data_IF_491453816204
#
_entry.id   IF_491453816204
#
_cell.length_a   1.000
_cell.length_b   1.000
_cell.length_c   1.000
_cell.angle_alpha   90.00
_cell.angle_beta   90.00
_cell.angle_gamma   90.00
#
_symmetry.space_group_name_H-M   'P 1'
#
loop_
_entity.id
_entity.type
_entity.pdbx_description
1 polymer ?
#
# COMPACT_ATOMS: atom_id res chain seq x y z
N UNK A 1 -14.08 -13.95 7.57
CA UNK A 1 -14.54 -14.32 7.21
C UNK A 1 -14.04 -16.14 6.72
N UNK A 2 -14.90 -16.58 6.40
CA UNK A 2 -14.50 -18.33 6.26
C UNK A 2 -14.14 -18.74 5.02
N UNK A 3 -13.18 -19.57 4.36
CA UNK A 3 -13.28 -19.66 2.96
C UNK A 3 -14.04 -21.62 3.25
N UNK A 4 -14.51 -21.90 1.75
CA UNK A 4 -15.68 -22.65 1.69
C UNK A 4 -15.15 -22.65 0.26
N UNK A 5 -13.89 -23.69 -0.27
CA UNK A 5 -13.54 -23.93 -1.16
C UNK A 5 -14.33 -23.83 -2.47
N UNK A 6 -15.03 -23.67 -3.40
CA UNK A 6 -15.72 -24.25 -4.49
C UNK A 6 -15.01 -24.56 -5.62
N UNK A 7 -14.95 -25.83 -6.60
CA UNK A 7 -14.22 -25.79 -7.70
C UNK A 7 -14.60 -25.19 -8.57
N UNK A 8 -13.45 -24.51 -9.25
CA UNK A 8 -13.84 -23.85 -10.55
C UNK A 8 -14.85 -24.81 -11.53
N UNK A 9 -15.75 -23.92 -11.69
CA UNK A 9 -17.05 -24.60 -12.46
C UNK A 9 -16.57 -24.08 -13.78
N UNK A 10 -17.15 -24.85 -14.96
CA UNK A 10 -16.95 -24.51 -16.43
C UNK A 10 -18.32 -23.12 -16.32
N UNK A 11 -17.94 -22.77 -17.74
CA UNK A 11 -18.82 -21.27 -17.97
C UNK A 11 -20.30 -21.74 -18.36
N UNK A 12 -21.47 -21.02 -17.60
CA UNK A 12 -22.40 -21.72 -17.62
C UNK A 12 -22.88 -21.69 -19.25
N UNK A 13 -23.83 -22.68 -20.26
CA UNK A 13 -24.14 -22.98 -20.88
C UNK A 13 -24.63 -21.47 -21.64
N UNK A 14 -25.97 -21.18 -20.81
CA UNK A 14 -26.28 -19.73 -21.61
C UNK A 14 -25.33 -18.39 -21.56
N UNK A 15 -24.76 -18.74 -20.51
CA UNK A 15 -23.59 -17.46 -20.48
C UNK A 15 -22.70 -17.12 -21.92
N UNK A 16 -22.26 -18.39 -22.23
CA UNK A 16 -21.39 -18.77 -23.31
C UNK A 16 -22.24 -18.78 -24.59
N UNK A 17 -23.35 -19.30 -24.83
CA UNK A 17 -23.81 -19.02 -26.16
C UNK A 17 -24.39 -17.39 -25.82
N UNK A 18 -24.74 -16.91 -25.13
CA UNK A 18 -25.34 -15.38 -25.24
C UNK A 18 -23.85 -14.34 -25.43
N UNK A 19 -22.97 -15.00 -24.74
CA UNK A 19 -21.70 -13.90 -24.83
C UNK A 19 -20.76 -14.24 -26.05
N UNK A 20 -21.04 -15.13 -27.19
CA UNK A 20 -20.24 -15.71 -28.38
C UNK A 20 -21.26 -14.97 -29.47
N UNK A 21 -22.48 -15.00 -28.89
CA UNK A 21 -23.74 -14.03 -29.64
C UNK A 21 -23.27 -12.71 -29.83
N UNK A 22 -23.49 -11.80 -28.74
CA UNK A 22 -22.82 -10.77 -28.19
C UNK A 22 -21.46 -10.09 -28.75
N UNK A 23 -20.49 -10.76 -28.32
CA UNK A 23 -19.27 -10.54 -29.08
C UNK A 23 -18.85 -11.52 -30.21
N UNK A 24 -18.97 -11.44 -31.02
CA UNK A 24 -18.20 -12.70 -32.56
C UNK A 24 -17.00 -12.41 -32.75
N UNK A 25 -16.29 -11.16 -32.26
CA UNK A 25 -14.78 -11.10 -31.78
C UNK A 25 -14.72 -11.78 -30.45
N UNK A 26 -13.93 -12.32 -29.63
CA UNK A 26 -13.55 -12.46 -28.09
C UNK A 26 -13.01 -10.99 -27.40
N UNK A 27 -13.39 -10.35 -26.39
CA UNK A 27 -13.53 -9.07 -25.85
C UNK A 27 -12.02 -9.92 -25.25
N UNK A 28 -11.30 -8.85 -24.45
CA UNK A 28 -10.26 -9.23 -23.48
C UNK A 28 -9.82 -10.16 -22.65
N UNK A 29 -11.20 -10.08 -21.77
CA UNK A 29 -11.83 -10.88 -20.22
C UNK A 29 -11.76 -12.17 -21.17
N UNK A 30 -12.55 -12.04 -22.21
CA UNK A 30 -13.00 -13.58 -22.91
C UNK A 30 -11.91 -14.68 -23.00
N UNK A 31 -10.93 -13.94 -24.27
CA UNK A 31 -9.65 -14.31 -24.16
C UNK A 31 -8.85 -14.29 -23.30
N UNK A 32 -8.77 -14.28 -22.40
CA UNK A 32 -7.83 -14.45 -20.94
C UNK A 32 -8.69 -15.41 -20.16
N UNK A 33 -9.59 -15.52 -20.30
CA UNK A 33 -10.19 -16.79 -19.66
C UNK A 33 -9.83 -17.86 -20.62
N UNK A 34 -10.04 -18.12 -22.05
CA UNK A 34 -9.80 -18.99 -22.65
C UNK A 34 -8.33 -19.78 -23.04
N UNK A 35 -7.21 -17.97 -23.44
CA UNK A 35 -6.62 -18.66 -23.03
C UNK A 35 -5.42 -19.09 -21.92
N UNK A 36 -5.83 -18.34 -20.96
CA UNK A 36 -5.15 -18.82 -19.65
C UNK A 36 -5.49 -19.49 -18.64
N UNK A 37 -7.58 -19.64 -19.07
CA UNK A 37 -8.27 -20.57 -17.61
C UNK A 37 -8.44 -19.46 -16.39
N UNK A 38 -8.23 -19.97 -15.24
CA UNK A 38 -8.41 -19.17 -14.16
C UNK A 38 -7.50 -18.64 -13.57
N UNK A 39 -6.31 -18.95 -13.98
CA UNK A 39 -4.91 -19.26 -13.26
C UNK A 39 -4.96 -19.67 -11.88
N UNK A 40 -5.93 -19.16 -10.98
CA UNK A 40 -5.90 -19.08 -9.20
C UNK A 40 -6.91 -20.71 -9.38
N UNK A 41 -6.99 -21.05 -8.01
CA UNK A 41 -8.01 -21.88 -7.37
C UNK A 41 -8.26 -21.19 -5.96
N UNK A 42 -9.42 -21.33 -5.72
CA UNK A 42 -9.84 -20.87 -3.94
C UNK A 42 -8.95 -21.55 -3.17
N UNK A 43 -7.99 -22.88 -3.07
CA UNK A 43 -7.40 -23.43 -1.93
C UNK A 43 -5.76 -22.70 -2.11
N UNK A 44 -5.73 -22.07 -3.30
CA UNK A 44 -3.88 -20.86 -3.40
C UNK A 44 -4.54 -19.61 -2.34
N UNK A 45 -5.40 -19.45 -2.07
CA UNK A 45 -5.76 -18.31 -0.78
C UNK A 45 -5.80 -18.88 0.42
N UNK A 46 -6.34 -20.34 0.64
CA UNK A 46 -7.07 -20.45 2.20
C UNK A 46 -6.28 -20.13 3.15
N UNK A 47 -5.28 -19.72 3.28
CA UNK A 47 -4.42 -19.29 4.47
C UNK A 47 -4.73 -17.57 5.01
N UNK A 48 -5.08 -17.05 4.10
CA UNK A 48 -5.51 -15.68 3.77
C UNK A 48 -7.23 -15.27 5.23
N UNK A 49 -7.54 -16.89 5.14
CA UNK A 49 -9.10 -16.79 5.24
C UNK A 49 -9.17 -17.58 6.85
N UNK A 50 -10.06 -16.74 7.72
CA UNK A 50 -9.92 -17.64 9.02
C UNK A 50 -11.11 -18.79 8.67
N UNK A 51 -10.46 -20.22 9.84
CA UNK A 51 -11.42 -21.24 9.70
C UNK A 51 -12.37 -20.69 9.97
N UNK A 52 -13.20 -20.58 10.92
CA UNK A 52 -14.39 -20.26 11.19
C UNK A 52 -15.07 -18.60 10.94
N UNK A 53 -16.77 -18.58 10.42
CA UNK A 53 -17.21 -17.28 10.11
C UNK A 53 -18.08 -17.41 8.87
N UNK A 54 -18.45 -15.86 8.49
CA UNK A 54 -19.24 -15.47 7.81
C UNK A 54 -18.72 -16.28 6.87
N UNK A 55 -19.57 -16.60 5.42
CA UNK A 55 -18.59 -17.56 3.94
C UNK A 55 -18.46 -16.30 3.20
N UNK A 56 -16.82 -16.23 2.82
CA UNK A 56 -16.03 -15.57 1.67
C UNK A 56 -16.91 -15.77 0.21
N UNK A 57 -16.80 -14.91 -0.57
CA UNK A 57 -16.60 -15.08 -1.78
C UNK A 57 -15.66 -15.74 -2.28
N UNK A 58 -15.37 -16.25 -3.68
CA UNK A 58 -15.00 -17.13 -4.03
C UNK A 58 -13.35 -16.38 -4.40
N UNK A 59 -12.01 -16.34 -3.98
CA UNK A 59 -10.58 -15.56 -3.81
C UNK A 59 -10.24 -15.67 -5.45
N UNK A 60 -10.08 -16.86 -6.18
CA UNK A 60 -10.12 -16.85 -7.67
C UNK A 60 -10.88 -15.63 -8.22
N UNK A 61 -11.83 -15.77 -8.22
CA UNK A 61 -12.71 -14.91 -9.04
C UNK A 61 -12.30 -13.20 -8.66
N UNK A 62 -12.26 -13.02 -7.12
CA UNK A 62 -11.81 -11.81 -6.92
C UNK A 62 -10.05 -11.32 -7.12
N UNK A 63 -9.58 -12.25 -7.26
CA UNK A 63 -8.33 -11.56 -8.18
C UNK A 63 -8.40 -11.75 -9.39
N UNK A 64 -8.85 -12.51 -10.28
CA UNK A 64 -9.41 -12.30 -11.69
C UNK A 64 -10.17 -10.86 -12.09
N UNK A 65 -11.04 -10.21 -10.77
CA UNK A 65 -11.64 -9.52 -11.36
C UNK A 65 -10.76 -8.18 -10.82
N UNK A 66 -9.94 -8.48 -10.15
CA UNK A 66 -8.89 -7.38 -9.78
C UNK A 66 -7.87 -7.32 -11.15
N UNK A 67 -7.63 -8.13 -11.34
CA UNK A 67 -6.85 -8.12 -12.18
C UNK A 67 -7.60 -7.24 -13.99
N UNK A 68 -8.83 -8.11 -13.89
CA UNK A 68 -9.47 -7.28 -15.20
C UNK A 68 -9.66 -5.76 -14.60
N UNK A 69 -10.18 -5.39 -13.75
CA UNK A 69 -10.28 -4.28 -12.99
C UNK A 69 -8.46 -3.33 -13.38
N UNK A 70 -7.56 -3.33 -13.48
CA UNK A 70 -6.03 -2.92 -13.60
C UNK A 70 -6.33 -2.81 -15.10
N UNK A 71 -6.22 -4.14 -15.75
CA UNK A 71 -6.06 -4.01 -17.21
C UNK A 71 -7.03 -3.17 -17.86
N UNK A 72 -8.91 -2.22 -17.19
CA UNK A 72 -9.00 -1.92 -18.44
C UNK A 72 -9.25 -0.80 -16.90
N UNK A 73 -8.24 -0.24 -16.53
CA UNK A 73 -8.66 1.11 -15.60
C UNK A 73 -9.92 1.17 -14.68
N UNK A 74 -10.19 0.63 -13.73
CA UNK A 74 -11.84 1.03 -13.29
C UNK A 74 -11.15 0.83 -12.18
N UNK A 75 -12.27 1.52 -11.39
CA UNK A 75 -12.95 2.12 -9.88
C UNK A 75 -13.60 0.94 -9.47
N UNK A 76 -13.22 0.78 -7.81
CA UNK A 76 -13.83 -0.55 -7.35
C UNK A 76 -15.40 -0.88 -7.60
N UNK A 77 -16.54 0.66 -7.85
CA UNK A 77 -17.66 0.48 -8.32
C UNK A 77 -18.10 0.32 -9.44
N UNK A 78 -17.23 0.49 -10.23
CA UNK A 78 -16.98 0.42 -11.77
C UNK A 78 -16.84 -1.11 -11.96
N UNK A 79 -15.93 -1.64 -11.66
CA UNK A 79 -15.61 -3.13 -12.07
C UNK A 79 -16.48 -3.92 -10.85
N UNK A 80 -17.39 -3.72 -9.76
CA UNK A 80 -18.40 -4.77 -9.31
C UNK A 80 -19.37 -4.54 -10.07
N UNK A 81 -19.51 -3.04 -10.38
CA UNK A 81 -20.92 -2.90 -11.63
C UNK A 81 -20.62 -3.88 -12.57
N UNK A 82 -19.41 -4.02 -13.33
CA UNK A 82 -18.92 -4.82 -14.39
C UNK A 82 -19.60 -6.11 -14.20
N UNK A 83 -19.29 -6.70 -13.54
CA UNK A 83 -19.65 -8.15 -12.71
C UNK A 83 -21.06 -8.17 -12.86
N UNK A 84 -21.73 -7.09 -12.52
CA UNK A 84 -23.20 -7.36 -12.08
C UNK A 84 -23.80 -7.19 -13.72
N UNK A 85 -23.26 -6.38 -14.85
CA UNK A 85 -24.00 -6.39 -16.13
C UNK A 85 -23.50 -6.41 -16.98
N UNK A 86 -21.65 -6.78 -17.20
CA UNK A 86 -21.14 -6.86 -18.34
C UNK A 86 -20.82 -8.61 -18.72
N UNK A 87 -21.32 -9.05 -19.94
CA UNK A 87 -21.52 -10.15 -20.20
C UNK A 87 -20.40 -11.05 -20.53
N UNK A 88 -19.35 -10.41 -21.14
CA UNK A 88 -18.14 -10.99 -21.01
C UNK A 88 -17.37 -11.21 -19.64
N UNK A 89 -17.63 -10.35 -18.55
CA UNK A 89 -17.08 -10.24 -17.66
C UNK A 89 -17.79 -11.60 -16.79
N UNK A 90 -18.76 -11.79 -17.02
CA UNK A 90 -19.76 -12.89 -16.40
C UNK A 90 -19.17 -14.36 -16.99
N UNK A 91 -18.90 -14.30 -18.25
CA UNK A 91 -17.83 -15.60 -19.33
C UNK A 91 -16.63 -14.87 -18.77
N UNK A 92 -15.81 -14.71 -18.43
CA UNK A 92 -14.86 -14.54 -17.87
C UNK A 92 -14.50 -15.39 -16.37
N UNK A 93 -15.21 -14.68 -15.45
CA UNK A 93 -15.21 -15.16 -14.35
C UNK A 93 -16.23 -16.51 -14.03
N UNK A 94 -16.76 -17.13 -15.16
CA UNK A 94 -17.77 -18.57 -15.16
C UNK A 94 -18.62 -18.31 -14.04
N UNK A 95 -19.62 -17.00 -14.45
CA UNK A 95 -21.22 -16.83 -13.64
C UNK A 95 -22.27 -16.94 -14.35
N UNK A 96 -23.57 -17.19 -13.75
CA UNK A 96 -24.89 -16.84 -14.36
C UNK A 96 -24.84 -15.41 -15.12
N UNK A 97 -26.04 -15.27 -15.77
CA UNK A 97 -26.44 -14.02 -16.52
C UNK A 97 -27.28 -13.62 -15.55
N UNK A 98 -27.81 -14.38 -14.57
CA UNK A 98 -28.83 -13.71 -13.66
C UNK A 98 -27.77 -13.34 -12.04
N UNK A 99 -26.55 -13.30 -12.28
CA UNK A 99 -25.72 -13.15 -11.22
C UNK A 99 -25.66 -11.88 -10.18
N UNK A 100 -25.50 -11.38 -9.28
CA UNK A 100 -25.54 -10.11 -9.20
C UNK A 100 -24.77 -9.17 -8.64
N UNK A 101 -23.78 -9.88 -8.78
CA UNK A 101 -22.30 -9.47 -8.32
C UNK A 101 -22.38 -9.41 -6.78
N UNK A 102 -21.24 -8.35 -6.23
CA UNK A 102 -21.38 -8.11 -5.38
C UNK A 102 -20.88 -6.68 -4.75
N UNK A 103 -20.80 -6.06 -3.84
CA UNK A 103 -20.66 -4.80 -3.19
C UNK A 103 -18.64 -4.32 -2.94
N UNK A 104 -18.59 -2.98 -3.36
CA UNK A 104 -17.84 -2.58 -4.20
C UNK A 104 -16.93 -2.61 -2.74
N UNK A 105 -16.56 -2.35 -1.82
CA UNK A 105 -16.23 -3.10 -0.68
C UNK A 105 -15.04 -3.89 -0.47
N UNK A 106 -15.72 -5.04 -1.43
CA UNK A 106 -14.91 -6.49 -1.09
C UNK A 106 -13.77 -6.32 -1.70
N UNK A 107 -13.45 -5.69 -3.01
CA UNK A 107 -12.70 -5.50 -3.17
C UNK A 107 -11.41 -5.17 -2.80
N UNK A 108 -11.56 -3.91 -2.32
CA UNK A 108 -10.56 -3.16 -1.14
C UNK A 108 -10.07 -4.12 0.21
N UNK A 109 -11.35 -4.41 0.76
CA UNK A 109 -11.20 -5.57 1.71
C UNK A 109 -10.12 -7.04 1.16
N UNK A 110 -10.41 -7.21 0.37
CA UNK A 110 -9.80 -8.43 -0.84
C UNK A 110 -8.22 -8.10 -0.85
N UNK A 111 -7.64 -6.59 -1.69
CA UNK A 111 -6.73 -6.17 -1.64
C UNK A 111 -6.01 -6.31 -0.39
N UNK A 112 -6.66 -5.51 0.50
CA UNK A 112 -5.93 -5.83 1.97
C UNK A 112 -5.27 -7.02 2.32
N UNK A 113 -6.31 -7.77 2.79
CA UNK A 113 -6.18 -9.22 2.79
C UNK A 113 -4.72 -10.04 1.68
N UNK A 114 -4.78 -9.31 0.90
CA UNK A 114 -3.14 -9.93 -0.05
C UNK A 114 -2.18 -9.30 0.84
N UNK A 115 -2.07 -8.27 0.59
CA UNK A 115 -1.05 -7.26 1.04
C UNK A 115 -0.68 -7.65 2.68
N UNK A 116 -1.86 -7.74 3.65
CA UNK A 116 -1.28 -8.29 4.65
C UNK A 116 -0.70 -10.05 5.34
N UNK A 117 -1.37 -10.85 4.01
CA UNK A 117 -1.13 -12.62 3.83
C UNK A 117 0.18 -12.16 2.99
N UNK A 118 0.86 -11.45 2.60
CA UNK A 118 1.75 -11.28 1.80
C UNK A 118 2.04 -12.09 0.84
N UNK A 119 1.22 -12.34 -0.17
CA UNK A 119 0.85 -12.52 -1.22
C UNK A 119 0.57 -12.08 -2.69
N UNK A 120 0.94 -10.73 -2.70
CA UNK A 120 1.22 -9.72 -3.62
C UNK A 120 2.14 -10.59 -4.67
N UNK A 121 3.09 -11.36 -4.84
CA UNK A 121 4.03 -12.04 -5.87
C UNK A 121 2.73 -13.37 -6.56
N UNK A 122 2.18 -13.99 -5.87
CA UNK A 122 1.30 -14.95 -6.14
C UNK A 122 0.97 -14.99 -7.25
N UNK A 123 0.46 -13.71 -7.81
CA UNK A 123 -0.56 -13.72 -9.06
C UNK A 123 0.57 -13.63 -10.19
N UNK A 124 1.54 -12.91 -10.14
CA UNK A 124 2.90 -12.60 -11.43
C UNK A 124 3.34 -14.01 -11.44
N UNK A 125 3.83 -14.96 -10.07
CA UNK A 125 4.40 -15.84 -10.53
C UNK A 125 3.60 -17.12 -11.27
N UNK A 126 2.38 -17.39 -10.71
CA UNK A 126 1.74 -17.93 -11.40
C UNK A 126 1.45 -18.07 -12.76
N UNK A 127 1.23 -16.54 -13.33
CA UNK A 127 1.70 -16.36 -14.83
C UNK A 127 2.89 -16.49 -15.39
N UNK A 128 3.74 -16.38 -15.10
CA UNK A 128 5.08 -16.60 -15.33
C UNK A 128 5.18 -18.76 -15.10
N UNK A 129 5.14 -19.05 -14.32
CA UNK A 129 4.67 -20.20 -14.68
C UNK A 129 4.13 -21.32 -15.94
N UNK A 130 2.96 -20.36 -15.70
CA UNK A 130 2.01 -21.00 -17.27
C UNK A 130 2.57 -20.33 -18.49
N UNK A 131 3.65 -19.16 -18.28
CA UNK A 131 4.02 -18.82 -19.58
C UNK A 131 5.73 -19.64 -20.14
N UNK A 132 6.50 -19.70 -18.86
CA UNK A 132 7.35 -21.05 -18.91
C UNK A 132 6.35 -22.39 -19.60
N UNK A 133 5.77 -23.29 -19.35
CA UNK A 133 4.49 -24.21 -19.65
C UNK A 133 4.73 -23.99 -20.86
N UNK A 134 4.31 -22.80 -21.30
CA UNK A 134 4.03 -22.80 -22.94
C UNK A 134 5.28 -22.37 -23.69
N UNK A 135 6.07 -22.32 -23.47
CA UNK A 135 7.84 -21.95 -23.83
C UNK A 135 7.51 -20.29 -24.16
N UNK A 136 6.68 -19.38 -23.65
CA UNK A 136 6.96 -17.82 -24.23
C UNK A 136 7.93 -17.35 -22.94
N UNK A 137 8.13 -18.31 -22.07
CA UNK A 137 9.43 -17.55 -21.20
C UNK A 137 10.49 -18.82 -21.09
N UNK A 138 11.99 -18.47 -20.59
CA UNK A 138 12.47 -19.27 -20.38
C UNK A 138 14.17 -19.22 -19.05
N UNK A 139 14.08 -20.26 -18.59
CA UNK A 139 15.36 -20.04 -17.57
C UNK A 139 16.47 -19.67 -18.01
N UNK A 140 17.43 -18.04 -17.72
CA UNK A 140 18.84 -17.77 -18.37
C UNK A 140 18.55 -16.89 -19.49
N UNK A 141 17.62 -16.61 -19.77
CA UNK A 141 17.04 -15.70 -21.06
C UNK A 141 17.85 -14.39 -21.18
N UNK A 142 17.78 -13.24 -21.65
CA UNK A 142 18.13 -11.91 -21.48
C UNK A 142 17.14 -11.10 -20.73
N UNK A 143 17.53 -10.41 -19.57
CA UNK A 143 16.68 -9.12 -19.11
C UNK A 143 17.05 -8.02 -19.12
N UNK A 144 16.16 -6.94 -18.96
CA UNK A 144 16.41 -5.59 -18.70
C UNK A 144 15.65 -4.89 -17.85
N UNK A 145 16.18 -4.43 -16.58
CA UNK A 145 15.60 -3.98 -15.36
C UNK A 145 15.59 -2.50 -15.55
N UNK A 146 14.70 -1.34 -15.28
CA UNK A 146 14.29 -0.02 -15.03
C UNK A 146 13.37 0.03 -13.49
N UNK A 147 13.83 1.23 -13.57
CA UNK A 147 13.06 1.89 -12.10
C UNK A 147 12.15 3.08 -12.89
N UNK A 148 10.90 3.12 -11.94
CA UNK A 148 10.07 4.29 -11.85
C UNK A 148 10.02 5.03 -10.40
N UNK A 149 9.13 6.10 -10.66
CA UNK A 149 8.79 6.75 -9.31
C UNK A 149 7.36 6.40 -9.19
N UNK A 150 6.77 5.65 -7.79
CA UNK A 150 5.65 5.67 -7.48
C UNK A 150 5.19 6.78 -6.03
N UNK A 151 4.39 7.61 -6.29
CA UNK A 151 3.90 8.44 -5.81
C UNK A 151 3.14 7.92 -4.08
N UNK A 152 3.83 8.47 -3.35
CA UNK A 152 3.32 8.16 -1.97
C UNK A 152 1.73 9.08 -1.70
N UNK A 153 0.64 8.42 -1.25
CA UNK A 153 -0.57 8.32 -1.34
C UNK A 153 -0.51 9.34 0.27
N UNK A 154 0.26 10.30 0.01
CA UNK A 154 0.08 11.28 1.50
C UNK A 154 0.34 12.56 1.18
N UNK A 155 -0.02 13.65 1.98
CA UNK A 155 0.32 15.02 1.53
C UNK A 155 1.60 15.67 2.04
N UNK A 156 1.98 16.04 1.06
CA UNK A 156 3.34 16.48 1.54
C UNK A 156 3.65 18.12 2.27
N UNK A 157 4.06 17.70 3.67
CA UNK A 157 4.31 18.17 4.74
C UNK A 157 5.72 19.17 4.36
N UNK A 158 5.47 20.34 4.82
CA UNK A 158 6.78 21.11 5.41
C UNK A 158 7.18 20.66 6.70
N UNK A 159 8.24 21.11 7.06
CA UNK A 159 9.06 20.71 7.78
C UNK A 159 8.00 21.46 9.33
N UNK A 160 7.82 22.23 9.46
CA UNK A 160 6.65 22.83 10.50
C UNK A 160 5.69 21.70 10.91
N UNK A 161 4.88 21.39 9.70
CA UNK A 161 4.16 20.53 9.45
C UNK A 161 4.14 19.26 9.59
N UNK A 162 5.58 18.89 9.52
CA UNK A 162 5.90 17.54 9.95
C UNK A 162 5.85 16.95 11.45
N UNK A 163 6.55 18.34 12.26
CA UNK A 163 6.84 18.15 13.87
C UNK A 163 5.56 17.94 14.37
N UNK A 164 4.57 19.08 13.79
CA UNK A 164 3.21 19.45 14.47
C UNK A 164 2.25 18.08 14.30
N UNK A 165 2.02 18.03 13.21
CA UNK A 165 0.93 16.39 12.63
C UNK A 165 1.72 15.31 13.12
N UNK A 166 2.99 14.92 13.18
CA UNK A 166 3.31 13.80 14.03
C UNK A 166 3.20 13.95 15.37
N UNK A 167 3.31 15.06 15.96
CA UNK A 167 2.59 15.19 17.12
C UNK A 167 1.09 14.77 17.50
N UNK A 168 0.80 15.47 16.68
CA UNK A 168 -1.21 15.50 16.74
C UNK A 168 -1.53 13.64 16.15
N UNK A 169 -0.79 12.94 15.57
CA UNK A 169 -0.96 12.14 14.82
C UNK A 169 -0.61 10.86 16.19
N UNK A 170 0.39 10.93 16.53
CA UNK A 170 0.73 10.07 18.19
C UNK A 170 -0.46 10.76 19.38
N UNK A 171 -0.94 11.94 19.46
CA UNK A 171 -1.93 12.15 20.42
C UNK A 171 -3.23 11.33 20.03
N UNK A 172 -3.78 11.56 18.74
CA UNK A 172 -4.65 11.12 18.28
C UNK A 172 -4.93 9.05 18.51
N UNK A 173 -4.01 8.95 18.10
CA UNK A 173 -3.66 7.29 18.66
C UNK A 173 -3.57 6.79 20.39
N UNK A 174 -3.13 7.73 20.92
CA UNK A 174 -2.93 7.35 22.16
C UNK A 174 -4.57 8.17 22.98
N UNK A 175 -5.33 8.95 22.23
CA UNK A 175 -6.66 8.55 22.64
C UNK A 175 -7.70 7.48 22.37
N UNK A 176 -7.75 6.99 21.29
CA UNK A 176 -8.11 5.72 20.55
C UNK A 176 -7.65 4.61 21.74
N UNK A 177 -6.34 4.47 22.42
CA UNK A 177 -5.55 3.23 22.84
C UNK A 177 -5.94 3.70 24.75
N UNK A 178 -5.70 4.88 25.02
CA UNK A 178 -5.86 5.18 26.57
C UNK A 178 -5.89 6.52 27.06
N UNK A 179 -7.27 6.92 26.39
CA UNK A 179 -7.82 8.05 26.94
C UNK A 179 -7.46 8.97 27.60
N UNK A 180 -8.11 7.93 28.61
CA UNK A 180 -8.16 8.51 30.24
C UNK A 180 -6.72 8.92 30.66
N UNK A 181 -5.86 7.95 30.51
CA UNK A 181 -4.28 8.37 30.80
C UNK A 181 -4.21 9.95 29.99
N UNK A 182 -4.32 10.13 28.86
CA UNK A 182 -3.77 11.02 28.09
C UNK A 182 -4.53 12.40 28.71
N UNK A 183 -5.31 12.31 28.96
CA UNK A 183 -6.02 13.57 30.10
C UNK A 183 -5.65 14.16 30.99
N UNK A 184 -4.76 13.09 31.76
CA UNK A 184 -3.96 13.57 32.57
C UNK A 184 -2.51 13.78 32.49
N UNK A 185 -2.52 14.00 31.54
CA UNK A 185 -1.03 14.88 31.05
C UNK A 185 -0.95 15.56 29.79
N UNK A 186 -2.24 15.82 29.23
CA UNK A 186 -2.57 16.94 28.59
C UNK A 186 -2.15 18.04 29.00
N UNK A 187 -1.90 19.11 28.52
CA UNK A 187 -1.53 20.30 28.91
C UNK A 187 -2.89 21.30 27.94
N UNK A 188 -3.83 22.25 28.30
CA UNK A 188 -4.56 22.76 27.97
C UNK A 188 -4.42 23.56 26.63
N UNK A 189 -3.10 24.04 26.41
CA UNK A 189 -2.68 24.74 25.03
C UNK A 189 -2.63 23.49 23.98
N UNK A 190 -2.26 22.33 24.30
CA UNK A 190 -2.17 20.96 23.36
C UNK A 190 -3.64 20.74 22.29
N UNK A 191 -4.29 21.32 23.09
CA UNK A 191 -5.95 21.05 23.00
C UNK A 191 -5.91 22.63 21.43
N UNK A 192 -5.78 23.13 22.03
CA UNK A 192 -5.78 24.63 20.65
C UNK A 192 -4.71 24.38 19.68
N UNK A 193 -3.24 23.87 19.99
CA UNK A 193 -2.09 23.51 18.69
C UNK A 193 -2.06 22.12 18.16
N UNK A 194 -3.01 21.17 18.25
CA UNK A 194 -3.23 19.95 18.00
C UNK A 194 -4.78 19.71 18.02
N UNK A 195 -5.66 19.92 18.54
CA UNK A 195 -6.71 19.27 18.13
C UNK A 195 -7.56 19.25 16.22
N UNK A 196 -6.66 20.34 15.85
CA UNK A 196 -6.90 20.26 14.09
C UNK A 196 -5.75 19.38 13.40
N UNK A 197 -5.75 19.40 12.39
CA UNK A 197 -4.65 19.13 11.41
C UNK A 197 -3.99 20.48 10.80
N UNK A 198 -2.84 19.73 11.02
CA UNK A 198 -1.84 21.32 10.68
C UNK A 198 -2.12 21.79 9.81
N UNK A 199 -2.16 23.16 9.25
CA UNK A 199 -2.52 23.64 7.65
C UNK A 199 -1.66 24.72 7.43
N UNK A 200 -0.68 24.47 6.34
CA UNK A 200 -0.11 25.56 5.75
C UNK A 200 -0.46 26.67 6.02
N UNK A 201 -1.70 27.12 5.66
CA UNK A 201 -1.73 28.71 5.65
C UNK A 201 -2.07 29.20 6.87
N UNK A 202 -2.61 28.55 8.07
CA UNK A 202 -2.35 29.20 9.49
C UNK A 202 -1.30 29.16 9.92
N UNK A 203 0.09 28.64 9.34
CA UNK A 203 1.68 28.69 9.65
C UNK A 203 1.85 30.36 10.12
N UNK A 204 2.34 30.65 11.29
CA UNK A 204 3.63 31.64 11.23
C UNK A 204 4.21 32.18 9.34
N UNK A 205 4.02 33.20 9.19
CA UNK A 205 4.74 33.55 8.07
C UNK A 205 6.14 34.02 8.11
N UNK A 206 5.90 34.64 9.32
CA UNK A 206 7.63 35.29 9.60
C UNK A 206 8.57 34.44 10.20
N UNK A 207 9.99 34.73 9.91
CA UNK A 207 11.02 33.53 10.37
C UNK A 207 11.01 33.18 11.54
N UNK A 208 10.97 34.45 12.59
CA UNK A 208 11.18 34.19 14.07
C UNK A 208 9.55 33.64 14.63
N UNK A 209 8.82 33.93 14.03
CA UNK A 209 7.49 33.45 14.65
C UNK A 209 7.64 31.29 14.11
N UNK A 210 7.86 31.25 13.06
CA UNK A 210 8.29 29.88 12.29
C UNK A 210 9.29 29.32 13.27
N UNK A 211 10.34 30.04 13.34
CA UNK A 211 11.54 29.26 14.53
C UNK A 211 10.93 29.11 16.31
N UNK A 212 10.00 29.77 16.66
CA UNK A 212 9.31 29.48 17.62
C UNK A 212 8.25 28.66 17.52
N UNK A 213 7.24 28.33 16.84
CA UNK A 213 6.55 27.43 16.51
C UNK A 213 7.45 25.85 16.50
N UNK A 214 8.74 25.83 15.62
CA UNK A 214 9.27 24.92 15.61
C UNK A 214 10.15 24.10 16.89
N UNK A 215 10.81 25.51 17.87
CA UNK A 215 10.67 25.02 18.89
C UNK A 215 9.68 24.73 20.23
N UNK A 216 8.38 25.60 19.75
CA UNK A 216 7.69 24.76 20.69
C UNK A 216 7.27 23.30 20.02
N UNK A 217 6.89 23.24 19.08
CA UNK A 217 6.91 21.70 18.56
C UNK A 217 7.51 20.80 19.39
N UNK A 218 9.06 20.80 18.80
CA UNK A 218 10.27 20.18 19.72
C UNK A 218 9.86 19.84 21.26
N UNK A 219 9.52 20.79 22.01
CA UNK A 219 9.46 20.68 23.28
C UNK A 219 8.24 19.87 23.64
N UNK A 220 6.81 19.89 23.02
CA UNK A 220 5.61 19.54 23.23
C UNK A 220 6.45 18.02 22.95
N UNK A 221 6.62 17.53 21.96
CA UNK A 221 7.18 16.34 21.54
C UNK A 221 7.72 15.59 22.53
N UNK A 222 9.12 16.01 22.89
CA UNK A 222 9.63 15.57 23.93
C UNK A 222 9.08 15.51 25.25
N UNK A 223 8.30 16.86 25.55
CA UNK A 223 7.49 16.44 26.77
C UNK A 223 6.28 14.93 26.71
N UNK A 224 5.69 14.50 25.45
CA UNK A 224 4.86 13.78 24.64
C UNK A 224 5.82 12.08 25.01
N UNK A 225 7.09 12.64 24.91
CA UNK A 225 8.19 11.47 24.90
C UNK A 225 8.57 10.95 25.87
N UNK A 226 8.57 12.06 27.04
CA UNK A 226 8.90 11.87 28.68
C UNK A 226 7.61 11.67 29.55
N UNK A 227 6.39 11.53 28.89
CA UNK A 227 5.71 11.09 29.41
C UNK A 227 5.46 9.74 29.09
N UNK A 228 5.18 9.39 28.05
CA UNK A 228 4.97 8.33 27.62
C UNK A 228 5.78 7.25 28.34
N UNK A 229 6.78 7.44 28.86
CA UNK A 229 7.87 7.10 29.53
C UNK A 229 7.61 6.61 31.03
N UNK A 230 6.36 7.38 31.45
CA UNK A 230 6.03 7.00 33.21
C UNK A 230 4.57 6.29 32.89
N UNK A 231 3.83 5.91 31.70
CA UNK A 231 3.12 5.17 31.74
C UNK A 231 3.00 3.91 31.87
N UNK A 232 1.43 3.47 33.07
CA UNK A 232 1.83 2.11 33.40
C UNK A 232 2.06 0.82 32.57
N UNK A 233 1.72 0.78 31.37
CA UNK A 233 1.20 -0.03 29.85
C UNK A 233 2.84 0.38 29.26
N UNK A 234 4.05 1.16 29.59
CA UNK A 234 5.12 1.70 28.80
C UNK A 234 4.95 0.66 27.18
N UNK A 235 5.54 -0.30 27.38
CA UNK A 235 5.59 -0.99 26.50
C UNK A 235 5.00 -1.22 25.62
N UNK A 236 3.58 -1.50 25.86
CA UNK A 236 2.52 -1.56 24.44
C UNK A 236 1.78 -0.26 24.33
N UNK A 237 2.51 0.87 24.61
CA UNK A 237 2.16 2.01 24.37
C UNK A 237 3.25 3.04 23.25
N UNK A 238 4.82 2.48 23.52
CA UNK A 238 5.92 2.61 22.87
C UNK A 238 5.57 1.55 22.03
N UNK A 239 5.15 0.98 21.68
CA UNK A 239 4.96 -0.26 20.39
C UNK A 239 3.60 0.21 19.50
N UNK A 240 2.79 1.64 19.71
CA UNK A 240 1.71 2.03 18.82
C UNK A 240 2.54 2.69 17.56
N UNK A 241 1.67 2.67 16.23
CA UNK A 241 2.52 2.31 15.13
C UNK A 241 3.00 4.41 15.43
N UNK A 242 2.31 5.36 15.39
CA UNK A 242 2.40 6.83 16.05
C UNK A 242 3.52 7.33 16.43
N UNK A 243 3.27 6.37 17.62
CA UNK A 243 4.00 6.80 18.73
C UNK A 243 5.73 6.18 18.45
N UNK A 244 5.69 5.40 17.73
CA UNK A 244 7.29 4.62 17.25
C UNK A 244 7.27 5.89 16.39
N UNK A 245 6.29 6.17 15.23
CA UNK A 245 7.09 7.77 14.26
C UNK A 245 7.24 8.83 15.03
N UNK A 246 6.65 9.24 15.69
CA UNK A 246 6.84 10.04 16.71
C UNK A 246 8.65 10.08 17.59
N UNK A 247 9.05 8.97 17.73
CA UNK A 247 10.24 8.85 18.31
C UNK A 247 10.85 9.09 17.37
N UNK A 248 10.93 8.38 15.77
CA UNK A 248 11.62 8.47 14.67
C UNK A 248 11.69 9.92 14.33
N UNK A 249 11.11 10.60 13.83
CA UNK A 249 10.94 11.77 13.40
C UNK A 249 11.45 12.69 14.56
N UNK A 250 11.59 12.71 16.19
CA UNK A 250 12.02 13.19 17.22
C UNK A 250 13.49 13.10 17.04
N UNK A 251 13.94 11.66 16.65
CA UNK A 251 15.59 11.37 16.65
C UNK A 251 16.36 12.01 15.37
N UNK A 252 15.32 11.98 14.17
CA UNK A 252 16.15 12.71 13.26
C UNK A 252 15.66 14.25 13.10
N UNK A 253 14.72 14.75 13.88
CA UNK A 253 14.21 16.47 13.66
C UNK A 253 15.00 17.08 14.75
N UNK A 254 14.69 16.31 15.91
CA UNK A 254 15.48 17.30 17.38
C UNK A 254 16.80 16.36 17.74
N UNK A 255 17.20 17.35 18.68
CA UNK A 255 18.18 17.22 19.95
C UNK A 255 18.33 17.64 21.11
N UNK A 256 18.68 16.96 22.16
CA UNK A 256 19.02 17.37 23.48
C UNK A 256 20.38 18.64 23.60
N UNK A 257 20.60 19.43 24.29
CA UNK A 257 21.78 20.19 24.69
C UNK A 257 21.84 20.55 25.72
N UNK A 258 22.98 21.01 26.56
CA UNK A 258 22.87 21.51 27.81
C UNK A 258 22.22 22.71 28.16
N UNK A 259 21.33 22.90 26.99
CA UNK A 259 20.57 24.45 27.71
C UNK A 259 18.91 23.84 27.40
N UNK A 260 18.83 22.75 27.40
CA UNK A 260 17.65 22.02 27.28
C UNK A 260 17.37 21.22 25.09
N UNK A 261 16.11 21.30 24.98
CA UNK A 261 15.84 20.75 23.65
C UNK A 261 15.66 21.77 22.48
N UNK A 262 15.97 21.39 21.12
CA UNK A 262 16.29 22.02 20.47
C UNK A 262 15.69 21.62 18.91
N UNK A 263 15.18 21.96 18.21
CA UNK A 263 15.64 21.30 16.37
C UNK A 263 16.61 21.20 16.19
N UNK A 264 16.97 20.63 15.46
CA UNK A 264 18.15 20.17 14.75
C UNK A 264 18.46 21.47 13.76
N UNK A 265 19.52 21.96 13.05
CA UNK A 265 19.96 22.69 11.94
C UNK A 265 19.73 21.84 10.14
N UNK A 266 19.73 22.29 9.34
CA UNK A 266 19.66 21.51 8.04
C UNK A 266 20.98 20.89 7.96
N UNK A 267 21.95 21.17 8.50
CA UNK A 267 22.97 20.62 8.29
C UNK A 267 23.38 19.34 9.29
N UNK A 268 22.30 18.99 9.75
CA UNK A 268 22.57 17.99 11.25
C UNK A 268 21.55 16.68 10.99
N UNK A 269 20.62 16.78 10.00
CA UNK A 269 19.27 16.62 9.49
C UNK A 269 20.21 15.13 8.77
N UNK A 270 19.38 13.55 9.18
CA UNK A 270 19.88 12.49 8.28
C UNK A 270 19.74 13.03 6.70
N UNK A 271 19.89 12.35 5.77
CA UNK A 271 20.16 12.21 4.47
C UNK A 271 18.46 12.23 4.78
N UNK A 272 18.01 12.49 3.12
CA UNK A 272 16.50 12.42 2.73
C UNK A 272 15.99 11.13 2.17
N UNK A 273 16.51 10.24 1.93
CA UNK A 273 16.74 8.40 1.45
C UNK A 273 16.05 7.84 3.24
N UNK A 274 16.81 8.80 4.66
CA UNK A 274 16.20 8.07 5.63
C UNK A 274 15.69 8.50 6.72
N UNK A 275 14.79 9.76 5.84
CA UNK A 275 13.94 10.85 6.70
C UNK A 275 12.30 10.54 6.44
N UNK A 276 11.90 10.38 7.64
CA UNK A 276 10.35 10.29 7.29
C UNK A 276 9.63 11.88 6.83
N UNK A 277 8.52 11.48 5.48
CA UNK A 277 8.30 12.89 5.22
C UNK A 277 6.55 12.71 5.58
N UNK A 278 6.46 11.95 6.36
CA UNK A 278 4.68 12.33 6.91
C UNK A 278 4.38 10.94 7.79
N UNK A 279 3.99 11.57 8.52
CA UNK A 279 3.59 10.04 9.94
C UNK A 279 2.81 8.74 9.42
N UNK A 280 1.87 9.42 8.72
CA UNK A 280 0.75 8.54 8.07
C UNK A 280 1.44 7.66 6.56
N UNK A 281 3.00 7.49 6.61
CA UNK A 281 3.08 6.25 5.44
C UNK A 281 4.57 6.76 5.83
N UNK A 282 5.54 6.45 6.78
CA UNK A 282 6.48 6.55 7.35
C UNK A 282 7.56 5.67 6.44
N UNK A 283 6.99 4.68 5.18
CA UNK A 283 8.11 4.12 4.38
C UNK A 283 8.06 4.88 3.60
N UNK A 284 7.04 6.22 3.09
CA UNK A 284 7.41 6.91 1.77
C UNK A 284 8.56 7.73 1.87
N UNK A 285 9.51 8.17 0.78
CA UNK A 285 10.79 8.76 0.81
C UNK A 285 11.15 10.13 0.25
N UNK A 286 11.43 11.32 0.63
CA UNK A 286 11.89 11.77 -0.44
C UNK A 286 12.85 11.52 -1.59
N UNK A 287 13.07 11.65 -2.47
CA UNK A 287 13.28 11.29 -3.71
C UNK A 287 13.70 12.46 -4.58
N UNK A 288 14.84 12.32 -5.68
CA UNK A 288 15.60 12.94 -6.74
C UNK A 288 15.79 11.98 -7.88
N UNK A 289 15.47 12.05 -8.84
CA UNK A 289 15.78 11.22 -9.90
C UNK A 289 16.24 12.48 -11.52
N UNK A 290 17.41 13.12 -11.44
CA UNK A 290 17.51 14.05 -12.43
C UNK A 290 17.09 15.47 -11.98
N UNK A 291 15.69 15.92 -12.58
CA UNK A 291 15.19 17.19 -12.27
C UNK A 291 14.07 16.51 -11.60
N UNK A 292 13.59 15.43 -11.85
CA UNK A 292 12.19 14.71 -11.44
C UNK A 292 12.14 15.10 -9.57
N UNK A 293 11.21 15.09 -8.76
CA UNK A 293 11.51 14.70 -7.41
C UNK A 293 10.00 14.63 -6.94
N UNK A 294 9.91 13.76 -5.80
CA UNK A 294 8.89 13.30 -5.84
C UNK A 294 8.94 12.89 -4.16
N UNK A 295 7.63 12.54 -3.22
CA UNK A 295 7.67 11.46 -1.98
C UNK A 295 6.71 10.39 -2.38
N UNK A 296 7.48 9.32 -2.00
CA UNK A 296 6.84 7.94 -2.23
C UNK A 296 8.22 7.08 -2.32
N UNK A 297 7.61 6.19 -3.36
CA UNK A 297 8.66 5.15 -3.52
C UNK A 297 9.44 4.83 -5.05
N UNK A 298 10.31 4.27 -5.14
CA UNK A 298 10.55 3.40 -6.31
C UNK A 298 10.14 1.97 -6.81
N UNK A 299 9.60 1.59 -7.44
CA UNK A 299 9.68 0.58 -8.23
C UNK A 299 10.66 0.05 -9.34
N UNK A 300 11.21 -1.05 -9.13
CA UNK A 300 11.86 -1.59 -10.04
C UNK A 300 11.35 -2.94 -11.02
N UNK A 301 11.04 -2.74 -12.44
CA UNK A 301 10.78 -3.51 -12.85
C UNK A 301 11.55 -4.12 -14.10
N UNK A 302 11.05 -5.54 -14.13
CA UNK A 302 12.25 -6.45 -15.26
C UNK A 302 11.54 -7.11 -15.51
N UNK A 303 12.10 -6.97 -17.18
CA UNK A 303 11.16 -7.84 -17.99
C UNK A 303 12.02 -8.41 -19.01
N UNK A 304 11.54 -9.79 -19.47
CA UNK A 304 12.55 -10.59 -20.74
C UNK A 304 12.82 -9.67 -21.79
N UNK A 305 13.74 -9.90 -22.38
CA UNK A 305 13.94 -9.36 -23.80
C UNK A 305 14.85 -10.05 -24.63
N UNK A 306 14.07 -11.77 -24.83
CA UNK A 306 14.87 -12.90 -25.75
C UNK A 306 14.48 -11.65 -26.96
N UNK A 307 14.89 -12.26 -28.47
CA UNK A 307 14.88 -11.27 -29.26
C UNK A 307 13.17 -12.38 -30.35
N UNK A 308 13.25 -13.64 -30.18
CA UNK A 308 12.29 -14.24 -30.36
C UNK A 308 11.21 -14.97 -29.56
N UNK A 309 10.91 -13.83 -28.39
CA UNK A 309 9.57 -14.33 -27.33
C UNK A 309 9.04 -12.93 -27.29
N UNK A 310 7.96 -12.67 -26.91
CA UNK A 310 7.06 -11.50 -25.68
C UNK A 310 8.11 -11.49 -25.23
N UNK A 311 8.23 -9.84 -24.83
CA UNK A 311 8.51 -9.25 -23.69
C UNK A 311 7.72 -9.07 -22.39
N UNK A 312 7.79 -9.79 -21.36
CA UNK A 312 7.42 -10.50 -19.85
C UNK A 312 7.82 -9.48 -18.98
N UNK A 313 6.86 -9.01 -18.09
CA UNK A 313 7.20 -8.45 -16.92
C UNK A 313 7.41 -9.90 -15.60
N UNK A 314 8.41 -9.83 -15.64
CA UNK A 314 9.38 -11.10 -15.00
C UNK A 314 9.23 -11.05 -13.05
N UNK A 315 9.66 -9.62 -12.92
CA UNK A 315 9.96 -9.15 -11.16
C UNK A 315 9.15 -7.70 -11.28
N UNK A 316 8.62 -6.89 -10.28
CA UNK A 316 7.94 -6.12 -9.80
C UNK A 316 8.89 -5.79 -8.41
N UNK A 317 9.77 -5.16 -7.92
CA UNK A 317 9.75 -4.56 -6.62
C UNK A 317 10.20 -3.42 -5.76
N UNK A 318 8.57 -3.39 -4.95
CA UNK A 318 8.93 -1.73 -4.22
C UNK A 318 9.34 -1.92 -3.71
N UNK A 319 10.59 -0.78 -3.62
CA UNK A 319 11.48 -0.41 -2.25
C UNK A 319 11.37 1.13 -1.77
N UNK A 320 11.37 1.40 -0.74
CA UNK A 320 11.57 2.51 0.09
C UNK A 320 12.85 2.94 -0.79
N UNK A 321 12.78 4.40 -0.72
CA UNK A 321 13.82 4.72 -1.49
C UNK A 321 15.04 5.50 -0.54
N UNK A 322 16.26 4.08 -1.05
CA UNK A 322 17.64 4.17 -0.37
C UNK A 322 18.06 3.30 -0.07
N UNK A 323 16.82 1.61 -0.42
CA UNK A 323 17.32 0.90 -0.46
C UNK A 323 16.86 0.67 -2.08
N UNK A 324 18.96 -0.09 -1.80
CA UNK A 324 19.28 -0.83 -3.24
C UNK A 324 19.09 -2.46 -2.93
N UNK A 325 17.96 -3.25 -3.40
CA UNK A 325 18.20 -4.60 -3.47
C UNK A 325 19.21 -4.96 -4.43
N UNK A 326 20.26 -5.22 -4.07
CA UNK A 326 21.49 -5.71 -5.09
C UNK A 326 20.95 -7.26 -5.36
N UNK A 327 19.92 -8.02 -4.33
CA UNK A 327 19.30 -9.19 -4.26
C UNK A 327 18.25 -9.84 -5.21
N UNK A 328 17.66 -8.70 -5.41
CA UNK A 328 16.29 -9.22 -6.63
C UNK A 328 16.81 -10.01 -8.11
N UNK A 329 18.09 -9.45 -8.61
CA UNK A 329 18.89 -10.28 -9.48
C UNK A 329 19.54 -11.22 -9.28
N UNK A 330 19.79 -11.63 -7.97
CA UNK A 330 20.72 -13.05 -8.36
C UNK A 330 20.29 -14.01 -7.57
N UNK A 331 18.79 -14.51 -7.55
CA UNK A 331 18.43 -15.42 -6.88
C UNK A 331 17.46 -16.00 -7.87
N UNK A 332 16.64 -15.07 -8.42
CA UNK A 332 14.91 -15.73 -9.69
C UNK A 332 16.34 -17.03 -10.23
N UNK A 333 16.64 -17.61 -10.46
CA UNK A 333 17.19 -19.31 -11.21
C UNK A 333 15.62 -19.43 -11.69
N UNK A 334 15.03 -18.25 -13.06
CA UNK A 334 13.73 -19.18 -14.02
C UNK A 334 14.59 -20.32 -14.05
#
# INVERSE_FOLDING_TARGET
MSLHPEPVNDIPELTQQVAHACFPKPTAPMLIRNELGTLFADPDFAALYAVRGQPALSPWRLMFVTALQFLENLTDRQAANAVRSRIDWKYALGLELTDTGFDASVLSEFRTRLVTGEVEEFALNRLLELCQARNLLRAGGKQRTDSTHVLGAVRQLNRLELLGETVRAALNELAEYDGAWLRTIVAPEWLDRYAHRVEDYRLPRAEVQRNAYLQQATEDGYALLAALNTHPRRAEVLALPLVAVLQQVWDQQCRHTRKGVRPKRLDELPPGAARIESPYDPAARYSIKRQTRWTGFKVHVSESCDDERPHLVTSVATLSTGQVELGAVQHRKI
#
